data_IF_642039884430
#
_entry.id   IF_642039884430
#
_cell.length_a   1.000
_cell.length_b   1.000
_cell.length_c   1.000
_cell.angle_alpha   90.00
_cell.angle_beta   90.00
_cell.angle_gamma   90.00
#
_symmetry.space_group_name_H-M   'P 1'
#
loop_
_entity.id
_entity.type
_entity.pdbx_description
1 polymer ?
#
# COMPACT_ATOMS: atom_id res chain seq x y z
N UNK A 1 -20.79 8.02 -13.97
CA UNK A 1 -19.93 9.18 -13.58
C UNK A 1 -20.87 10.49 -12.96
N UNK A 2 -21.86 10.57 -12.00
CA UNK A 2 -22.54 11.41 -11.62
C UNK A 2 -22.81 11.57 -9.99
N UNK A 3 -22.72 10.39 -9.66
CA UNK A 3 -22.83 9.59 -7.59
C UNK A 3 -22.08 10.78 -7.23
N UNK A 4 -20.41 10.36 -7.52
CA UNK A 4 -19.23 11.40 -6.85
C UNK A 4 -19.84 12.59 -6.66
N UNK A 5 -20.14 13.57 -7.63
CA UNK A 5 -20.55 14.84 -7.37
C UNK A 5 -21.40 15.53 -6.39
N UNK A 6 -22.28 14.36 -5.71
CA UNK A 6 -22.93 14.74 -5.01
C UNK A 6 -23.04 14.60 -3.26
N UNK A 7 -21.34 13.98 -3.20
CA UNK A 7 -20.65 13.94 -2.39
C UNK A 7 -19.92 15.30 -1.81
N UNK A 8 -19.52 15.92 -3.14
CA UNK A 8 -19.03 17.09 -2.77
C UNK A 8 -19.63 18.43 -2.88
N UNK A 9 -20.58 18.44 -2.69
CA UNK A 9 -21.02 19.74 -2.22
C UNK A 9 -21.89 19.35 -0.43
N UNK A 10 -21.01 19.60 0.23
CA UNK A 10 -21.26 19.92 1.57
C UNK A 10 -22.73 20.97 1.45
N UNK A 11 -24.03 20.01 2.06
CA UNK A 11 -24.92 20.94 2.62
C UNK A 11 -23.89 21.79 3.39
N UNK A 12 -24.55 22.97 3.40
CA UNK A 12 -24.02 24.79 4.10
C UNK A 12 -24.35 24.32 5.46
N UNK A 13 -24.79 23.88 5.90
CA UNK A 13 -24.94 23.38 7.35
C UNK A 13 -25.61 21.84 7.86
N UNK A 14 -24.26 21.01 8.00
CA UNK A 14 -24.56 19.62 8.33
C UNK A 14 -25.10 19.23 9.24
N UNK A 15 -25.69 20.31 10.16
CA UNK A 15 -26.39 20.09 11.51
C UNK A 15 -27.77 20.75 11.20
N UNK A 16 -28.29 20.71 10.46
CA UNK A 16 -29.55 20.98 9.86
C UNK A 16 -30.57 19.61 10.32
N UNK A 17 -30.00 18.63 10.08
CA UNK A 17 -30.55 17.33 11.15
C UNK A 17 -30.69 17.37 12.09
N UNK A 18 -30.05 17.85 13.24
CA UNK A 18 -30.37 18.39 14.55
C UNK A 18 -31.60 18.80 14.61
N UNK A 19 -32.75 18.86 15.31
CA UNK A 19 -34.03 19.84 15.31
C UNK A 19 -34.02 20.81 15.75
N UNK A 20 -34.49 21.91 15.32
CA UNK A 20 -34.56 23.18 15.39
C UNK A 20 -34.51 24.15 16.51
N UNK A 21 -34.70 22.88 17.46
CA UNK A 21 -34.63 23.91 19.05
C UNK A 21 -33.55 23.07 19.59
N UNK A 22 -32.59 22.47 19.96
CA UNK A 22 -31.24 22.55 20.95
C UNK A 22 -30.11 23.33 20.30
N UNK A 23 -29.71 23.95 21.33
CA UNK A 23 -28.33 24.70 21.04
C UNK A 23 -27.27 24.11 20.25
N UNK A 24 -26.47 24.23 19.62
CA UNK A 24 -25.68 23.36 18.50
C UNK A 24 -24.64 22.71 19.35
N UNK A 25 -24.30 23.18 20.86
CA UNK A 25 -23.40 22.72 22.18
C UNK A 25 -23.81 21.62 22.52
N UNK A 26 -25.05 21.53 22.94
CA UNK A 26 -25.84 20.23 23.44
C UNK A 26 -25.74 19.18 22.51
N UNK A 27 -25.64 19.35 21.11
CA UNK A 27 -25.70 18.42 20.01
C UNK A 27 -24.55 17.81 20.04
N UNK A 28 -23.42 18.11 19.91
CA UNK A 28 -21.88 18.29 20.05
C UNK A 28 -21.38 17.80 21.30
N UNK A 29 -22.51 17.98 22.26
CA UNK A 29 -21.91 16.76 23.81
C UNK A 29 -22.62 15.93 23.48
N UNK A 30 -23.48 15.39 22.74
CA UNK A 30 -24.24 14.23 23.49
C UNK A 30 -23.60 13.44 21.89
N UNK A 31 -23.24 11.95 22.71
CA UNK A 31 -22.35 11.35 22.38
C UNK A 31 -23.57 10.63 21.23
N UNK A 32 -24.71 9.97 21.87
CA UNK A 32 -25.59 9.45 20.48
C UNK A 32 -25.64 9.78 18.99
N UNK A 33 -25.39 11.29 18.91
CA UNK A 33 -25.26 12.08 17.79
C UNK A 33 -24.38 11.73 17.35
N UNK A 34 -22.90 11.86 18.08
CA UNK A 34 -21.70 11.99 17.57
C UNK A 34 -21.66 10.25 17.08
N UNK A 35 -22.08 9.34 17.41
CA UNK A 35 -22.38 7.62 17.51
C UNK A 35 -22.83 8.08 15.93
N UNK A 36 -23.43 8.35 15.55
CA UNK A 36 -24.39 8.46 14.07
C UNK A 36 -23.24 9.01 12.93
N UNK A 37 -21.80 9.36 13.38
CA UNK A 37 -21.23 9.88 12.20
C UNK A 37 -20.01 9.13 12.55
N UNK A 38 -19.42 8.13 13.76
CA UNK A 38 -18.45 7.34 14.10
C UNK A 38 -18.86 6.08 13.37
N UNK A 39 -17.72 5.33 13.10
CA UNK A 39 -18.03 3.95 12.51
C UNK A 39 -16.98 2.89 13.69
N UNK A 40 -16.96 2.13 13.59
CA UNK A 40 -16.12 0.83 14.50
C UNK A 40 -14.49 1.21 14.17
N UNK A 41 -13.75 2.01 13.46
CA UNK A 41 -13.02 2.46 12.75
C UNK A 41 -12.93 3.90 13.08
N UNK A 42 -13.80 4.71 12.99
CA UNK A 42 -13.89 6.42 12.95
C UNK A 42 -13.97 6.71 14.32
N UNK A 43 -13.17 7.34 14.90
CA UNK A 43 -13.85 8.13 16.03
C UNK A 43 -13.41 9.53 15.86
N UNK A 44 -14.67 10.02 16.78
CA UNK A 44 -15.11 11.49 17.00
C UNK A 44 -14.87 12.04 18.41
N UNK A 45 -14.01 12.83 18.72
CA UNK A 45 -13.88 14.00 19.67
C UNK A 45 -14.15 15.18 18.76
N UNK A 46 -14.94 16.47 20.13
CA UNK A 46 -15.30 17.92 19.75
C UNK A 46 -14.53 18.32 20.72
N UNK A 47 -13.90 19.32 20.90
CA UNK A 47 -13.31 20.33 21.48
C UNK A 47 -14.13 21.67 21.25
N UNK A 48 -13.93 22.43 22.91
CA UNK A 48 -13.97 23.96 22.33
C UNK A 48 -12.56 24.52 22.02
N UNK A 49 -13.06 25.81 21.85
CA UNK A 49 -12.05 26.60 21.61
C UNK A 49 -10.56 26.86 22.59
N UNK A 50 -10.47 26.30 23.52
CA UNK A 50 -9.69 26.43 24.74
C UNK A 50 -8.87 24.95 24.70
N UNK A 51 -9.57 24.44 23.42
CA UNK A 51 -8.88 22.66 23.79
C UNK A 51 -9.86 21.32 24.11
N UNK A 52 -10.68 21.67 24.86
CA UNK A 52 -11.32 20.90 26.00
C UNK A 52 -12.21 20.38 25.79
N UNK A 53 -12.48 19.04 25.96
CA UNK A 53 -13.55 18.28 25.20
C UNK A 53 -14.26 18.01 25.70
N UNK A 54 -15.10 18.38 24.68
CA UNK A 54 -16.97 18.91 25.16
C UNK A 54 -17.82 17.63 24.58
N UNK A 55 -17.82 16.91 23.91
CA UNK A 55 -18.06 15.18 23.25
C UNK A 55 -17.58 14.89 22.87
N UNK A 56 -18.30 13.36 22.78
CA UNK A 56 -17.04 12.13 22.18
C UNK A 56 -17.64 11.07 21.70
N UNK A 57 -17.62 10.21 20.76
CA UNK A 57 -18.31 9.53 20.62
C UNK A 57 -18.03 7.90 21.56
N UNK A 58 -19.01 6.83 21.54
CA UNK A 58 -18.71 6.03 22.42
C UNK A 58 -17.52 5.25 22.20
N UNK A 59 -17.60 4.76 21.36
CA UNK A 59 -16.50 3.63 20.57
C UNK A 59 -14.92 4.25 21.56
N UNK A 60 -14.83 5.40 21.97
CA UNK A 60 -13.63 6.06 22.46
C UNK A 60 -13.14 5.55 23.01
N UNK A 61 -14.94 5.45 24.19
CA UNK A 61 -14.61 4.93 25.44
C UNK A 61 -14.03 5.81 26.70
N UNK A 62 -13.01 5.56 27.38
CA UNK A 62 -12.14 6.26 28.38
C UNK A 62 -10.80 7.24 27.58
N UNK A 63 -10.76 7.12 26.01
CA UNK A 63 -9.39 7.72 25.18
C UNK A 63 -10.10 8.69 25.28
N UNK A 64 -9.26 10.32 24.50
CA UNK A 64 -9.44 11.26 24.73
C UNK A 64 -8.20 11.42 23.68
N UNK A 65 -8.26 12.75 22.40
CA UNK A 65 -7.78 13.04 21.92
C UNK A 65 -6.77 14.53 22.62
N UNK A 66 -5.39 14.58 22.13
CA UNK A 66 -4.33 15.48 22.83
C UNK A 66 -5.31 16.95 21.98
N UNK A 67 -4.97 18.03 22.72
CA UNK A 67 -5.80 19.59 21.57
C UNK A 67 -5.37 19.60 20.46
N UNK A 68 -5.84 20.00 19.33
CA UNK A 68 -4.97 20.47 18.54
C UNK A 68 -4.11 21.72 18.95
N UNK A 69 -2.85 21.87 17.97
CA UNK A 69 -2.21 23.47 17.68
C UNK A 69 -2.10 23.81 16.60
N UNK A 70 -2.09 25.00 16.79
CA UNK A 70 -1.61 25.40 14.85
C UNK A 70 -3.16 26.01 14.39
N UNK A 71 -4.23 25.87 14.80
CA UNK A 71 -5.39 25.91 13.32
C UNK A 71 -5.45 27.55 13.50
N UNK A 72 -5.94 28.16 12.92
CA UNK A 72 -6.04 29.25 12.62
C UNK A 72 -7.31 29.37 11.54
N UNK A 73 -7.91 30.79 11.00
CA UNK A 73 -8.91 31.11 9.89
C UNK A 73 -8.56 30.93 8.72
N UNK A 74 -7.14 30.10 8.09
CA UNK A 74 -6.72 30.11 7.50
C UNK A 74 -5.91 28.58 7.35
N UNK A 75 -5.89 27.97 8.13
CA UNK A 75 -5.24 26.85 8.16
C UNK A 75 -6.04 26.01 9.13
N UNK A 76 -7.66 25.87 8.91
CA UNK A 76 -8.77 25.32 9.12
C UNK A 76 -8.77 24.06 9.65
N UNK A 77 -7.66 23.21 8.87
CA UNK A 77 -7.49 22.07 8.75
C UNK A 77 -5.92 21.30 8.85
N UNK A 78 -5.98 20.30 9.77
CA UNK A 78 -4.35 19.70 10.24
C UNK A 78 -4.67 18.08 10.18
N UNK A 79 -3.74 17.69 10.22
CA UNK A 79 -3.04 16.38 9.89
C UNK A 79 -2.30 15.75 10.86
N UNK A 80 -2.45 15.24 11.92
CA UNK A 80 -1.26 14.49 12.21
C UNK A 80 -1.17 13.07 13.28
N UNK A 81 -0.12 12.12 13.26
CA UNK A 81 -0.08 11.07 13.89
C UNK A 81 0.64 11.59 15.25
N UNK A 82 -0.70 10.31 16.00
CA UNK A 82 -0.77 10.92 17.74
C UNK A 82 -0.69 8.83 18.10
N UNK A 83 0.00 8.98 19.09
CA UNK A 83 0.34 7.65 19.73
C UNK A 83 -0.22 7.66 20.96
N UNK A 84 -1.66 6.71 21.01
CA UNK A 84 -2.33 6.49 22.09
C UNK A 84 -1.85 5.50 22.73
N UNK A 85 -2.89 5.00 23.75
CA UNK A 85 -2.91 3.58 24.61
C UNK A 85 -3.28 2.35 23.30
N UNK A 86 -4.06 2.68 23.42
CA UNK A 86 -4.59 1.87 21.76
C UNK A 86 -3.97 1.34 20.59
N UNK A 87 -2.77 2.40 20.46
CA UNK A 87 -2.22 2.16 19.27
C UNK A 87 -1.82 3.68 18.73
N UNK A 88 -1.46 3.60 17.56
CA UNK A 88 -1.20 4.62 16.59
C UNK A 88 -2.21 5.39 15.53
N UNK A 89 -2.64 6.71 16.07
CA UNK A 89 -3.99 7.19 15.14
C UNK A 89 -3.87 8.66 13.94
N UNK A 90 -3.96 8.32 13.47
CA UNK A 90 -4.05 9.82 12.21
C UNK A 90 -5.42 10.02 12.63
N UNK A 91 -5.09 11.46 12.97
CA UNK A 91 -6.19 13.15 13.40
C UNK A 91 -6.19 13.78 12.47
N UNK A 92 -7.79 13.48 12.12
CA UNK A 92 -8.10 15.14 11.01
C UNK A 92 -8.14 15.93 12.27
N UNK A 93 -7.80 17.45 12.55
CA UNK A 93 -8.80 18.15 13.51
C UNK A 93 -8.50 19.44 12.13
N UNK A 94 -10.29 19.85 12.99
CA UNK A 94 -10.60 21.06 11.87
C UNK A 94 -11.39 22.07 12.65
N UNK A 95 -10.77 22.73 12.29
CA UNK A 95 -12.07 24.14 13.10
C UNK A 95 -13.26 24.53 12.18
N UNK A 96 -14.22 24.42 13.52
CA UNK A 96 -15.38 25.25 13.13
C UNK A 96 -15.83 26.42 13.30
N UNK A 97 -16.32 27.27 12.31
CA UNK A 97 -16.30 28.45 13.46
C UNK A 97 -18.20 28.75 12.73
N UNK A 98 -18.82 29.03 14.09
CA UNK A 98 -20.56 29.28 13.60
C UNK A 98 -20.87 30.68 14.29
N UNK A 99 -21.46 31.54 13.56
CA UNK A 99 -21.65 32.58 13.99
C UNK A 99 -20.74 33.91 13.97
N UNK A 100 -19.50 33.78 13.57
CA UNK A 100 -18.61 34.24 13.55
C UNK A 100 -17.45 34.29 15.12
N UNK A 101 -18.34 34.07 16.42
CA UNK A 101 -17.61 34.08 17.36
C UNK A 101 -17.80 32.54 18.27
N UNK A 102 -18.43 31.74 18.01
CA UNK A 102 -18.19 30.26 18.41
C UNK A 102 -17.16 29.38 17.77
N UNK A 103 -16.14 28.98 18.60
CA UNK A 103 -15.20 28.36 17.45
C UNK A 103 -15.09 26.55 18.49
N UNK A 104 -15.38 25.62 17.28
CA UNK A 104 -15.11 24.29 18.31
C UNK A 104 -13.57 23.42 16.94
N UNK A 105 -13.34 22.52 17.84
CA UNK A 105 -12.39 21.74 17.11
C UNK A 105 -12.63 20.13 16.91
N UNK A 106 -13.09 19.29 16.05
CA UNK A 106 -13.51 18.82 15.31
C UNK A 106 -12.21 17.70 15.34
N UNK A 107 -12.37 16.48 15.76
CA UNK A 107 -11.23 15.60 15.60
C UNK A 107 -11.60 14.64 15.40
N UNK A 108 -11.23 14.06 14.01
CA UNK A 108 -11.33 12.48 13.48
C UNK A 108 -10.32 11.69 13.51
N UNK A 109 -10.23 10.79 14.61
CA UNK A 109 -9.26 9.98 14.23
C UNK A 109 -9.73 8.36 13.75
N UNK A 110 -8.61 7.94 13.04
CA UNK A 110 -8.75 6.49 12.88
C UNK A 110 -7.83 5.81 13.08
N UNK A 111 -7.43 4.26 13.58
CA UNK A 111 -6.25 3.55 13.63
C UNK A 111 -5.49 3.22 12.98
N UNK A 112 -4.11 3.86 12.70
CA UNK A 112 -3.19 3.25 11.69
C UNK A 112 -2.87 1.87 11.65
N UNK A 113 -2.99 1.23 12.86
CA UNK A 113 -2.45 -0.02 13.02
C UNK A 113 -3.06 -1.42 11.89
N UNK A 114 -4.69 -1.16 11.32
CA UNK A 114 -5.35 -1.67 9.98
C UNK A 114 -4.53 -1.65 9.14
N UNK A 115 -4.10 -0.29 8.67
CA UNK A 115 -3.13 0.32 7.32
C UNK A 115 -1.83 -0.25 7.38
N UNK A 116 -1.33 -0.59 8.64
CA UNK A 116 0.14 -0.76 8.76
C UNK A 116 0.20 -2.47 8.59
N UNK A 117 -1.10 -3.06 9.37
CA UNK A 117 -1.03 -4.50 9.08
C UNK A 117 -1.15 -4.97 7.62
N UNK A 118 -2.11 -4.03 6.79
CA UNK A 118 -2.12 -4.36 5.57
C UNK A 118 -1.34 -4.45 4.44
N UNK A 119 -0.27 -3.28 5.21
CA UNK A 119 1.01 -3.05 4.39
C UNK A 119 2.29 -4.28 4.50
N UNK A 120 2.23 -4.90 5.97
CA UNK A 120 2.92 -5.77 6.72
C UNK A 120 2.93 -6.86 5.65
N UNK A 121 1.52 -7.13 5.81
CA UNK A 121 1.09 -8.86 4.86
C UNK A 121 1.04 -8.27 3.06
N UNK A 122 1.23 -7.10 2.54
CA UNK A 122 1.05 -6.92 1.16
C UNK A 122 2.58 -7.26 0.86
N UNK A 123 3.59 -6.34 1.77
CA UNK A 123 5.24 -6.38 1.65
C UNK A 123 5.71 -8.17 1.59
N UNK A 124 5.29 -8.71 2.80
CA UNK A 124 5.17 -10.15 2.90
C UNK A 124 4.94 -11.17 1.76
N UNK A 125 3.70 -10.39 1.04
CA UNK A 125 3.35 -11.45 -0.23
C UNK A 125 4.27 -11.15 -1.44
N UNK A 126 4.60 -9.84 -1.86
CA UNK A 126 5.57 -9.42 -2.64
C UNK A 126 6.95 -10.19 -2.45
N UNK A 127 7.68 -10.14 -1.53
CA UNK A 127 8.42 -10.82 -1.04
C UNK A 127 8.68 -12.10 -1.63
N UNK A 128 7.76 -12.81 -1.14
CA UNK A 128 7.52 -14.26 -1.64
C UNK A 128 7.20 -14.37 -2.96
N UNK A 129 6.60 -13.62 -3.72
CA UNK A 129 6.37 -13.60 -5.37
C UNK A 129 7.83 -13.78 -5.73
N UNK A 130 8.53 -12.33 -5.48
CA UNK A 130 9.86 -12.19 -5.79
C UNK A 130 10.67 -13.45 -5.73
N UNK A 131 10.82 -13.87 -4.31
CA UNK A 131 11.61 -15.20 -4.07
C UNK A 131 11.21 -16.21 -5.29
N UNK A 132 9.77 -16.49 -5.49
CA UNK A 132 9.48 -17.79 -6.66
C UNK A 132 10.38 -17.17 -7.55
N UNK A 133 9.47 -16.36 -8.31
CA UNK A 133 10.31 -15.65 -9.33
C UNK A 133 11.86 -15.94 -9.78
N UNK A 134 12.39 -15.50 -8.71
CA UNK A 134 14.10 -15.77 -8.93
C UNK A 134 14.33 -16.86 -8.92
N UNK A 135 13.85 -18.06 -8.09
CA UNK A 135 14.02 -19.38 -8.35
C UNK A 135 13.79 -19.97 -9.37
N UNK A 136 12.66 -19.19 -10.16
CA UNK A 136 11.96 -19.85 -11.71
C UNK A 136 12.94 -19.69 -12.66
N UNK A 137 13.40 -18.39 -12.62
CA UNK A 137 14.80 -17.75 -13.28
C UNK A 137 16.01 -18.25 -13.52
N UNK A 138 15.75 -18.85 -12.12
CA UNK A 138 17.53 -19.86 -12.11
C UNK A 138 17.31 -20.66 -12.65
N UNK A 139 16.31 -21.72 -12.53
CA UNK A 139 15.55 -22.91 -13.24
C UNK A 139 15.64 -22.78 -14.40
N UNK A 140 14.90 -22.24 -15.11
CA UNK A 140 14.38 -22.16 -16.01
C UNK A 140 16.75 -21.37 -16.99
N UNK A 141 17.04 -20.55 -16.57
CA UNK A 141 18.67 -20.52 -17.08
C UNK A 141 19.64 -22.03 -17.24
N UNK A 142 19.35 -22.76 -16.09
CA UNK A 142 19.94 -24.00 -15.94
C UNK A 142 19.64 -24.83 -16.92
N UNK A 143 18.25 -24.84 -17.04
CA UNK A 143 17.69 -26.09 -18.08
C UNK A 143 17.96 -25.39 -20.07
N UNK A 144 17.88 -24.40 -19.57
CA UNK A 144 18.23 -23.49 -21.13
C UNK A 144 19.55 -23.79 -21.33
N UNK A 145 20.48 -23.67 -20.68
CA UNK A 145 22.01 -23.64 -20.58
C UNK A 145 22.33 -25.37 -21.23
N UNK A 146 21.75 -26.24 -20.45
CA UNK A 146 21.99 -27.76 -20.35
C UNK A 146 21.12 -28.12 -21.49
N UNK A 147 20.33 -27.70 -22.32
CA UNK A 147 20.09 -27.79 -23.56
C UNK A 147 20.93 -27.13 -24.81
N UNK A 148 21.04 -26.01 -24.26
CA UNK A 148 22.17 -25.25 -25.61
C UNK A 148 23.47 -25.64 -25.75
N UNK A 149 23.87 -25.88 -24.23
CA UNK A 149 25.91 -26.24 -24.70
C UNK A 149 25.99 -27.83 -25.12
N UNK A 150 24.92 -28.57 -24.89
CA UNK A 150 25.24 -30.12 -24.80
C UNK A 150 25.53 -30.34 -26.33
N UNK A 151 24.44 -30.19 -27.44
CA UNK A 151 25.31 -30.10 -28.81
C UNK A 151 26.41 -29.84 -29.51
N UNK A 152 26.84 -28.32 -28.96
CA UNK A 152 28.05 -27.86 -29.19
C UNK A 152 28.77 -28.50 -28.74
N UNK A 153 29.35 -29.58 -27.48
CA UNK A 153 30.24 -30.15 -27.03
C UNK A 153 30.09 -31.41 -27.86
N UNK A 154 28.90 -31.78 -28.36
CA UNK A 154 28.93 -32.77 -28.94
C UNK A 154 29.63 -32.79 -30.68
N UNK A 155 29.40 -31.72 -31.03
CA UNK A 155 29.89 -31.24 -32.28
C UNK A 155 31.29 -30.88 -32.43
N UNK A 156 31.80 -30.06 -31.62
CA UNK A 156 33.08 -29.83 -30.94
C UNK A 156 33.77 -31.35 -31.11
N UNK A 157 33.71 -32.42 -30.27
CA UNK A 157 34.17 -33.65 -30.13
C UNK A 157 34.04 -34.45 -31.62
N UNK A 158 32.96 -34.64 -32.19
CA UNK A 158 32.97 -34.91 -33.53
C UNK A 158 33.66 -34.54 -34.86
N UNK A 159 33.60 -32.65 -34.32
CA UNK A 159 35.09 -31.86 -35.15
C UNK A 159 36.49 -32.66 -34.82
N UNK A 160 36.59 -32.68 -33.73
CA UNK A 160 37.60 -33.03 -33.51
C UNK A 160 37.92 -34.76 -33.65
N UNK A 161 37.21 -35.55 -33.39
CA UNK A 161 37.42 -36.92 -34.08
C UNK A 161 37.47 -36.41 -35.36
N UNK A 162 37.02 -36.04 -36.53
CA UNK A 162 37.43 -35.81 -37.84
C UNK A 162 38.46 -35.63 -38.07
N UNK A 163 38.74 -34.11 -37.51
CA UNK A 163 40.55 -33.67 -37.14
C UNK A 163 41.18 -34.73 -37.22
N UNK A 164 41.59 -35.65 -36.07
CA UNK A 164 42.10 -36.85 -35.82
C UNK A 164 42.24 -38.15 -36.50
N UNK A 165 41.24 -38.20 -37.03
CA UNK A 165 41.16 -39.60 -37.76
C UNK A 165 41.94 -39.51 -39.45
N UNK A 166 43.32 -39.70 -39.21
CA UNK A 166 44.53 -40.18 -40.17
C UNK A 166 44.75 -39.41 -41.45
N UNK A 167 44.84 -37.76 -41.05
CA UNK A 167 46.13 -37.44 -41.87
C UNK A 167 47.53 -37.64 -41.91
N UNK A 168 47.92 -38.27 -41.31
CA UNK A 168 49.50 -39.25 -40.91
C UNK A 168 48.99 -40.61 -41.22
N UNK A 169 48.21 -41.21 -42.20
CA UNK A 169 48.47 -42.57 -42.37
C UNK A 169 49.25 -42.24 -44.18
N UNK A 170 50.32 -42.21 -44.37
CA UNK A 170 51.34 -42.38 -45.78
C UNK A 170 50.01 -43.69 -46.56
N UNK A 171 49.19 -43.92 -47.08
CA UNK A 171 48.98 -44.93 -47.99
C UNK A 171 49.78 -45.47 -48.68
N UNK A 172 50.50 -46.08 -48.55
CA UNK A 172 51.27 -47.30 -49.08
C UNK A 172 50.88 -47.45 -50.94
N UNK A 173 50.73 -46.78 -51.32
CA UNK A 173 50.33 -47.16 -52.79
C UNK A 173 50.79 -47.93 -53.49
N UNK A 174 50.59 -49.18 -53.21
CA UNK A 174 51.22 -50.54 -54.11
C UNK A 174 51.00 -50.37 -55.81
N UNK A 175 51.16 -49.78 -56.33
CA UNK A 175 51.06 -49.93 -58.03
C UNK A 175 50.20 -51.36 -58.01
N UNK A 176 48.75 -51.87 -58.76
CA UNK A 176 48.37 -52.73 -59.22
C UNK A 176 47.24 -51.91 -60.02
N UNK A 177 47.51 -52.43 -61.30
CA UNK A 177 46.40 -51.56 -62.11
C UNK A 177 44.87 -51.90 -62.01
N UNK A 178 44.34 -50.71 -61.93
CA UNK A 178 42.92 -50.60 -62.33
C UNK A 178 42.51 -49.41 -62.66
N UNK A 179 41.67 -48.64 -63.66
CA UNK A 179 41.36 -47.68 -64.49
C UNK A 179 40.17 -47.21 -63.66
N UNK A 180 40.79 -46.33 -62.84
CA UNK A 180 39.57 -44.95 -62.08
C UNK A 180 40.83 -44.16 -62.18
N UNK A 181 40.67 -43.39 -62.67
CA UNK A 181 40.79 -41.99 -63.18
C UNK A 181 40.01 -41.46 -64.39
N UNK A 182 38.64 -41.08 -64.20
CA UNK A 182 37.75 -39.70 -64.76
C UNK A 182 37.01 -39.44 -64.02
#
# INVERSE_FOLDING_TARGET
>A
MQDIARIANPSSNPFLSIGESAPIEQALANSDNLDRWSSPTTYLQIDNAQGYPIGKSSNMGSMSFPAASGLDAKHDTAYRAVRLLRGEFLIEDRLFSEGGNRKFIIHVGEPLDQLNETFARTRETIAIIIAVAIIAVIVLSIVLAGRATRPLGELALAMREIGSDRLNRRLKWKRGDDEIGK
#
